data_IF_149333469368
#
_entry.id   IF_149333469368
#
_cell.length_a   1.000
_cell.length_b   1.000
_cell.length_c   1.000
_cell.angle_alpha   90.00
_cell.angle_beta   90.00
_cell.angle_gamma   90.00
#
_symmetry.space_group_name_H-M   'P 1'
#
loop_
_entity.id
_entity.type
_entity.pdbx_description
1 polymer ?
#
# COMPACT_ATOMS: atom_id res chain seq x y z
N UNK A 1 -14.16 -28.79 5.54
CA UNK A 1 -14.91 -27.99 6.44
C UNK A 1 -14.63 -27.29 8.03
N UNK A 2 -15.76 -28.89 8.53
CA UNK A 2 -16.18 -28.95 9.88
C UNK A 2 -14.44 -29.55 11.09
N UNK A 3 -13.48 -30.76 10.18
CA UNK A 3 -12.66 -31.02 10.70
C UNK A 3 -11.75 -29.65 10.97
N UNK A 4 -11.42 -28.92 10.50
CA UNK A 4 -10.04 -27.65 10.34
C UNK A 4 -10.57 -27.04 12.07
N UNK A 5 -11.84 -26.72 12.18
CA UNK A 5 -12.25 -26.21 13.55
C UNK A 5 -12.51 -26.72 14.93
N UNK A 6 -12.03 -28.46 14.86
CA UNK A 6 -12.07 -29.10 16.12
C UNK A 6 -11.43 -28.48 16.84
N UNK A 7 -9.88 -28.42 16.69
CA UNK A 7 -8.67 -27.70 17.60
C UNK A 7 -8.63 -26.03 17.75
N UNK A 8 -9.48 -25.23 17.11
CA UNK A 8 -9.56 -23.88 17.40
C UNK A 8 -9.84 -23.79 18.70
N UNK A 9 -9.03 -22.62 19.80
CA UNK A 9 -9.57 -22.23 20.53
C UNK A 9 -10.90 -21.51 20.44
N UNK A 10 -12.06 -21.61 21.03
CA UNK A 10 -13.50 -21.15 20.72
C UNK A 10 -13.53 -19.35 21.40
N UNK A 11 -12.08 -19.28 22.20
CA UNK A 11 -11.92 -17.73 22.86
C UNK A 11 -11.19 -16.71 22.07
N UNK A 12 -11.48 -16.65 21.00
CA UNK A 12 -10.60 -15.61 20.19
C UNK A 12 -11.43 -14.41 19.99
N UNK A 13 -11.32 -13.04 20.56
CA UNK A 13 -12.12 -12.21 20.41
C UNK A 13 -11.18 -11.18 19.48
N UNK A 14 -12.40 -10.44 18.87
CA UNK A 14 -11.92 -9.59 17.40
C UNK A 14 -12.44 -7.83 17.75
N UNK A 15 -11.60 -7.58 17.46
CA UNK A 15 -11.66 -6.01 17.20
C UNK A 15 -11.43 -4.72 15.96
N UNK A 16 -12.49 -4.46 15.61
CA UNK A 16 -12.40 -3.47 14.46
C UNK A 16 -11.57 -2.07 15.02
N UNK A 17 -10.85 -1.53 14.49
CA UNK A 17 -10.16 -0.25 14.76
C UNK A 17 -10.69 0.50 13.78
N UNK A 18 -10.84 1.30 13.75
CA UNK A 18 -11.45 2.56 12.16
C UNK A 18 -10.34 3.75 12.45
N UNK A 19 -9.38 4.00 11.87
CA UNK A 19 -8.62 4.72 12.21
C UNK A 19 -7.40 4.53 10.85
N UNK A 20 -6.74 5.94 10.66
CA UNK A 20 -5.26 6.12 9.98
C UNK A 20 -4.29 4.88 10.34
N UNK A 21 -4.08 3.88 9.33
CA UNK A 21 -2.90 3.29 9.47
C UNK A 21 -1.41 4.09 9.74
N UNK A 22 -1.31 5.27 8.83
CA UNK A 22 0.33 5.81 9.60
C UNK A 22 0.30 6.61 10.61
N UNK A 23 -0.33 6.90 11.53
CA UNK A 23 -0.68 7.22 12.78
C UNK A 23 -0.95 6.26 13.97
N UNK A 24 -0.74 6.76 15.33
CA UNK A 24 -1.00 5.76 16.54
C UNK A 24 -2.39 5.83 16.05
N UNK A 25 -2.99 4.17 16.37
CA UNK A 25 -3.94 3.69 16.57
C UNK A 25 -4.10 3.32 17.93
N UNK A 26 -3.67 3.70 18.75
CA UNK A 26 -3.88 3.33 20.30
C UNK A 26 -3.33 1.24 20.80
N UNK A 27 -2.78 0.68 19.84
CA UNK A 27 -2.42 -0.35 19.70
C UNK A 27 -0.88 -0.62 20.73
N UNK A 28 -1.12 -1.29 21.59
CA UNK A 28 0.77 -1.13 22.70
C UNK A 28 1.62 -1.48 21.50
N UNK A 29 2.45 -0.91 21.58
CA UNK A 29 3.46 -1.35 21.14
C UNK A 29 4.33 -2.89 21.43
N UNK A 30 4.79 -3.76 20.72
CA UNK A 30 5.55 -4.88 20.52
C UNK A 30 4.35 -5.92 21.21
N UNK A 31 2.92 -6.04 20.92
CA UNK A 31 2.03 -6.47 21.48
C UNK A 31 1.17 -7.39 20.05
N UNK A 32 1.62 -7.39 19.14
CA UNK A 32 1.27 -7.93 17.92
C UNK A 32 2.23 -8.99 17.44
N UNK A 33 1.76 -10.23 17.05
CA UNK A 33 2.68 -11.31 16.49
C UNK A 33 2.95 -11.87 14.80
N UNK A 34 1.33 -10.84 14.35
CA UNK A 34 1.82 -10.92 12.63
C UNK A 34 1.57 -10.00 12.21
N UNK A 35 1.64 -9.61 11.37
CA UNK A 35 0.96 -8.75 9.95
C UNK A 35 0.53 -9.26 8.96
N UNK A 36 -0.45 -8.90 8.20
CA UNK A 36 -0.49 -9.28 7.04
C UNK A 36 -1.51 -7.95 6.56
N UNK A 37 -1.32 -7.59 5.30
CA UNK A 37 -2.18 -6.41 4.67
C UNK A 37 -1.32 -6.72 3.37
N UNK A 38 -2.32 -6.25 2.31
CA UNK A 38 -2.58 -5.73 0.92
C UNK A 38 -2.94 -3.81 0.84
N UNK A 39 -1.50 -3.02 1.37
CA UNK A 39 -2.10 -1.13 0.71
C UNK A 39 -2.30 -1.32 -0.64
N UNK A 40 -2.76 -0.42 -0.84
CA UNK A 40 -3.22 0.36 -2.25
C UNK A 40 -1.86 -0.27 -2.80
N UNK A 41 -2.03 -0.33 -4.43
CA UNK A 41 -0.91 -0.49 -4.89
C UNK A 41 -0.55 1.15 -5.69
N UNK A 42 -0.74 2.15 -5.41
CA UNK A 42 -0.42 3.42 -5.49
C UNK A 42 -1.20 4.41 -4.92
N UNK A 43 -0.93 5.36 -5.67
CA UNK A 43 -1.93 6.65 -4.70
C UNK A 43 -3.10 6.57 -5.16
N UNK A 44 -4.18 7.07 -4.11
CA UNK A 44 -5.89 7.33 -3.94
C UNK A 44 -6.52 7.65 -5.30
N UNK A 45 -6.04 9.15 -5.63
CA UNK A 45 -6.56 9.90 -6.78
C UNK A 45 -5.95 9.68 -7.95
N UNK A 46 -5.26 8.62 -8.81
CA UNK A 46 -4.81 8.44 -10.50
C UNK A 46 -4.54 6.75 -10.09
N UNK A 47 -4.09 6.16 -9.34
CA UNK A 47 -4.69 4.39 -9.48
C UNK A 47 -6.14 3.86 -9.74
N UNK A 48 -6.35 4.17 -7.96
CA UNK A 48 -7.95 3.34 -8.06
C UNK A 48 -8.30 4.34 -6.78
N UNK A 49 -9.30 5.36 -7.10
CA UNK A 49 -9.73 5.91 -6.41
C UNK A 49 -10.94 5.47 -4.95
N UNK A 50 -10.25 4.73 -4.08
CA UNK A 50 -11.15 3.56 -2.91
C UNK A 50 -11.98 4.35 -2.50
N UNK A 51 -12.01 5.99 -2.02
CA UNK A 51 -13.10 6.42 -1.34
C UNK A 51 -14.34 6.28 -2.54
N UNK A 52 -14.07 6.73 -3.85
CA UNK A 52 -14.96 6.55 -4.42
C UNK A 52 -16.78 5.17 -4.72
N UNK A 53 -15.46 4.07 -4.64
CA UNK A 53 -16.42 2.84 -4.34
C UNK A 53 -16.80 2.61 -2.72
N UNK A 54 -16.33 3.04 -2.39
CA UNK A 54 -16.31 2.70 -0.16
C UNK A 54 -17.69 3.86 0.11
N UNK A 55 -17.72 5.30 -0.51
CA UNK A 55 -18.78 6.53 -0.02
C UNK A 55 -19.67 5.96 0.31
N UNK A 56 -20.32 4.91 -0.23
CA UNK A 56 -21.84 4.57 -0.22
C UNK A 56 -22.08 3.56 1.40
N UNK A 57 -20.91 2.41 1.49
CA UNK A 57 -20.97 1.68 2.33
C UNK A 57 -20.36 2.52 3.62
N UNK A 58 -19.63 3.21 3.34
CA UNK A 58 -19.28 4.25 4.45
C UNK A 58 -19.90 5.06 5.34
N UNK A 59 -21.32 5.52 4.27
CA UNK A 59 -22.35 6.49 5.11
C UNK A 59 -23.43 5.53 5.62
N UNK A 60 -23.47 4.41 4.96
CA UNK A 60 -24.83 3.31 5.46
C UNK A 60 -24.30 2.80 7.33
N UNK A 61 -22.64 3.13 7.50
CA UNK A 61 -22.20 2.30 8.44
C UNK A 61 -22.19 3.34 9.60
N UNK A 62 -22.60 4.47 9.35
CA UNK A 62 -22.28 5.58 10.05
C UNK A 62 -20.54 5.84 10.81
N UNK A 63 -19.42 5.61 9.50
CA UNK A 63 -18.10 5.60 10.12
C UNK A 63 -17.94 7.04 10.47
N UNK A 64 -19.02 7.72 9.58
CA UNK A 64 -17.99 9.53 9.79
C UNK A 64 -19.57 10.31 10.43
N UNK A 65 -19.16 10.56 11.84
CA UNK A 65 -19.99 12.08 12.47
C UNK A 65 -20.58 12.85 11.35
N UNK A 66 -20.10 13.08 10.32
CA UNK A 66 -20.89 14.02 9.20
C UNK A 66 -20.92 12.80 7.51
N UNK A 67 -21.86 12.73 7.08
CA UNK A 67 -21.98 11.70 5.87
C UNK A 67 -21.26 12.58 4.51
N UNK A 68 -20.98 14.24 4.75
CA UNK A 68 -19.90 14.94 3.82
C UNK A 68 -18.85 14.59 4.01
N UNK A 69 -18.21 14.13 4.85
CA UNK A 69 -17.24 13.76 5.22
C UNK A 69 -16.23 12.72 4.38
N UNK A 70 -17.00 11.39 3.66
CA UNK A 70 -16.95 10.47 2.70
C UNK A 70 -16.62 10.60 1.70
N UNK A 71 -17.23 12.19 1.06
CA UNK A 71 -16.59 12.67 0.12
C UNK A 71 -14.70 13.00 -0.24
N UNK A 72 -14.54 13.52 0.86
CA UNK A 72 -13.35 13.81 0.94
C UNK A 72 -12.16 12.61 0.94
N UNK A 73 -13.22 11.26 1.53
CA UNK A 73 -12.08 10.01 1.96
C UNK A 73 -10.41 9.86 0.91
N UNK A 74 -10.99 10.01 -0.27
CA UNK A 74 -9.84 9.64 -0.99
C UNK A 74 -8.71 10.72 -1.06
N UNK A 75 -8.82 11.99 -0.48
CA UNK A 75 -7.78 13.40 -0.08
C UNK A 75 -6.91 12.41 1.05
N UNK A 76 -7.51 11.92 2.23
CA UNK A 76 -6.98 11.11 3.23
C UNK A 76 -6.03 9.83 2.99
N UNK A 77 -6.66 9.24 1.72
CA UNK A 77 -5.95 7.94 1.43
C UNK A 77 -4.69 8.38 1.23
N UNK A 78 -3.41 6.77 1.61
CA UNK A 78 -2.31 7.10 0.37
C UNK A 78 -1.85 7.92 -0.95
N UNK A 79 -1.63 8.82 -0.71
CA UNK A 79 -0.80 9.61 -1.98
C UNK A 79 -2.04 10.48 -2.07
N UNK A 80 -3.57 10.66 -1.42
CA UNK A 80 -4.62 11.64 -1.24
C UNK A 80 -4.06 13.08 -1.79
N UNK A 81 -2.58 13.28 -1.02
CA UNK A 81 -2.62 14.55 -1.15
C UNK A 81 -1.23 15.15 -1.33
N UNK A 82 -0.92 15.24 -3.10
CA UNK A 82 0.66 15.36 -3.94
C UNK A 82 1.36 16.13 -2.62
N UNK A 83 2.75 15.74 -2.56
CA UNK A 83 3.61 16.07 -2.04
C UNK A 83 3.99 18.14 -2.59
N UNK A 84 4.31 18.89 -2.18
CA UNK A 84 4.73 20.51 -1.99
C UNK A 84 5.95 19.92 -3.42
N UNK A 85 6.54 19.38 -2.85
CA UNK A 85 8.95 19.26 -3.64
C UNK A 85 8.51 18.25 -3.27
N UNK A 86 9.85 17.52 -4.67
CA UNK A 86 10.34 16.34 -4.59
C UNK A 86 11.93 16.04 -3.25
N UNK A 87 11.97 16.91 -2.38
CA UNK A 87 12.98 16.98 -1.66
C UNK A 87 13.52 16.20 -0.07
N UNK A 88 11.79 15.62 -0.37
CA UNK A 88 11.75 14.87 0.92
C UNK A 88 12.02 13.19 0.28
N UNK A 89 13.33 13.25 0.15
CA UNK A 89 13.98 11.81 -0.44
C UNK A 89 13.57 10.87 0.94
N UNK A 90 12.87 9.31 0.29
CA UNK A 90 13.09 8.35 1.33
C UNK A 90 14.05 7.84 1.24
N UNK A 91 14.50 7.21 1.50
CA UNK A 91 16.22 6.11 1.93
C UNK A 91 15.77 5.38 0.86
N UNK A 92 15.43 5.49 -0.22
CA UNK A 92 15.24 4.19 -1.22
C UNK A 92 15.75 4.38 -2.27
N UNK A 93 16.81 3.63 -3.01
CA UNK A 93 17.30 4.24 -4.34
C UNK A 93 16.33 3.69 -4.83
N UNK A 94 16.04 2.86 -5.43
CA UNK A 94 14.61 2.44 -6.07
C UNK A 94 13.75 3.17 -6.47
N UNK A 95 13.56 3.86 -5.20
CA UNK A 95 12.25 4.99 -5.16
C UNK A 95 13.18 6.83 -6.35
N UNK A 96 14.34 6.55 -5.76
CA UNK A 96 14.73 7.72 -6.49
C UNK A 96 15.03 7.91 -7.68
N UNK A 97 15.52 6.83 -8.33
CA UNK A 97 15.67 6.42 -9.81
C UNK A 97 14.47 6.46 -10.61
N UNK A 98 13.38 6.11 -9.66
CA UNK A 98 12.33 5.85 -10.50
C UNK A 98 11.69 7.23 -10.47
N UNK A 99 11.55 8.00 -9.52
CA UNK A 99 10.86 9.32 -8.98
C UNK A 99 11.99 10.09 -10.77
N UNK A 100 13.22 10.18 -10.69
CA UNK A 100 14.04 11.00 -11.28
C UNK A 100 13.85 10.66 -13.30
N UNK A 101 12.85 9.57 -13.34
CA UNK A 101 12.53 9.22 -14.58
C UNK A 101 11.61 9.93 -14.64
N UNK A 102 10.41 9.77 -13.79
CA UNK A 102 8.73 10.52 -13.88
C UNK A 102 9.01 12.03 -14.10
N UNK A 103 9.94 12.26 -13.08
CA UNK A 103 10.26 14.28 -13.18
C UNK A 103 10.23 14.65 -14.29
N UNK A 104 11.44 14.03 -15.00
CA UNK A 104 11.69 14.19 -16.56
C UNK A 104 10.57 14.07 -17.26
N UNK A 105 9.68 13.47 -17.01
CA UNK A 105 8.47 13.11 -18.04
C UNK A 105 7.03 14.42 -17.55
N UNK A 106 6.92 14.57 -16.00
CA UNK A 106 6.22 14.82 -15.57
C UNK A 106 6.31 15.19 -14.07
N UNK A 107 6.59 16.03 -13.39
CA UNK A 107 7.44 16.20 -12.27
C UNK A 107 6.11 16.49 -11.15
N UNK A 108 4.72 17.40 -11.53
CA UNK A 108 3.53 17.08 -10.87
C UNK A 108 3.00 15.52 -10.66
N UNK A 109 3.31 14.64 -11.05
CA UNK A 109 2.99 13.24 -11.10
C UNK A 109 3.96 12.30 -10.40
N UNK A 110 5.53 12.58 -10.71
CA UNK A 110 6.42 12.32 -9.54
C UNK A 110 6.00 12.71 -7.83
N UNK A 111 5.22 13.79 -7.90
CA UNK A 111 5.21 14.07 -6.36
C UNK A 111 3.87 13.41 -6.24
N UNK A 112 3.24 13.41 -6.73
CA UNK A 112 2.10 12.25 -6.44
C UNK A 112 2.36 10.47 -5.96
N UNK A 113 3.77 10.59 -6.57
CA UNK A 113 4.05 9.06 -6.67
C UNK A 113 4.92 9.38 -5.14
N UNK A 114 5.87 10.31 -5.00
CA UNK A 114 6.42 10.41 -3.60
C UNK A 114 5.31 10.18 -2.46
N UNK A 115 4.36 11.20 -2.69
CA UNK A 115 3.53 11.40 -1.42
C UNK A 115 3.02 10.16 -1.21
N UNK A 116 2.57 8.98 -2.22
CA UNK A 116 2.51 7.61 -1.87
C UNK A 116 3.46 7.15 -0.90
N UNK A 117 4.58 6.88 -1.04
CA UNK A 117 5.52 6.30 -0.40
C UNK A 117 5.96 6.72 0.88
N UNK A 118 5.58 8.05 0.89
CA UNK A 118 5.88 9.11 2.25
C UNK A 118 4.36 7.99 3.20
N UNK A 119 3.76 8.07 2.47
CA UNK A 119 2.66 7.83 3.34
C UNK A 119 2.38 6.56 3.91
N UNK A 120 2.93 5.18 2.80
CA UNK A 120 3.49 4.41 3.18
C UNK A 120 4.67 4.57 4.03
N UNK A 121 5.86 4.67 4.40
CA UNK A 121 6.67 4.74 5.06
C UNK A 121 6.15 5.03 6.62
N UNK A 122 5.49 5.80 6.70
CA UNK A 122 4.75 5.90 7.82
C UNK A 122 3.76 4.75 8.10
N UNK A 123 3.28 4.45 7.78
CA UNK A 123 2.82 3.10 7.78
C UNK A 123 3.87 1.71 8.19
N UNK A 124 4.92 1.67 7.67
CA UNK A 124 5.62 0.55 7.88
C UNK A 124 6.65 0.92 9.13
N UNK A 125 6.57 2.57 9.79
CA UNK A 125 7.07 2.74 11.57
C UNK A 125 5.90 2.33 12.07
N UNK A 126 4.47 2.10 11.92
CA UNK A 126 3.87 2.19 12.66
C UNK A 126 3.73 0.52 13.08
N UNK A 127 3.50 0.02 11.64
CA UNK A 127 3.80 -1.45 12.06
C UNK A 127 5.37 -2.13 12.97
N UNK A 128 6.22 -1.49 12.36
CA UNK A 128 7.30 -1.66 13.26
C UNK A 128 7.30 -1.53 14.62
N UNK A 129 6.60 -0.37 15.45
CA UNK A 129 6.36 -0.21 16.49
C UNK A 129 5.58 -1.08 17.50
N UNK A 130 4.03 -1.16 16.71
CA UNK A 130 3.19 -2.71 17.37
C UNK A 130 3.77 -3.70 16.96
N UNK A 131 4.47 -4.31 16.32
CA UNK A 131 4.79 -5.70 15.72
C UNK A 131 6.17 -6.19 17.06
N UNK A 132 5.80 -7.36 17.26
CA UNK A 132 6.88 -7.89 18.50
C UNK A 132 8.35 -8.08 17.90
N UNK A 133 8.89 -8.37 18.19
CA UNK A 133 10.68 -8.79 17.70
C UNK A 133 10.32 -10.36 17.78
N UNK A 134 11.32 -10.80 16.38
CA UNK A 134 11.36 -11.81 16.14
C UNK A 134 10.13 -11.97 14.92
N UNK A 135 8.96 -10.99 15.01
CA UNK A 135 7.85 -11.73 14.24
C UNK A 135 8.04 -11.01 12.65
N UNK A 136 6.68 -11.03 12.48
CA UNK A 136 6.96 -11.00 10.56
C UNK A 136 5.66 -10.07 10.41
N UNK A 137 5.99 -9.25 9.40
CA UNK A 137 4.91 -8.29 8.89
C UNK A 137 4.81 -8.82 7.16
N UNK A 138 3.83 -8.94 6.87
CA UNK A 138 3.41 -9.61 5.66
C UNK A 138 2.86 -8.40 4.49
N UNK A 139 3.53 -8.13 3.60
CA UNK A 139 2.59 -7.31 2.37
C UNK A 139 2.59 -7.58 1.64
N UNK A 140 1.16 -7.84 0.56
CA UNK A 140 0.44 -8.25 -0.66
C UNK A 140 0.64 -6.99 -1.63
N UNK A 141 1.32 -7.01 -2.73
CA UNK A 141 1.94 -5.42 -2.95
C UNK A 141 2.24 -6.00 -4.83
N UNK A 142 1.51 -4.89 -5.63
CA UNK A 142 1.78 -5.10 -6.95
C UNK A 142 2.36 -3.92 -7.60
N UNK A 143 4.02 -4.14 -8.64
CA UNK A 143 4.31 -3.34 -9.29
C UNK A 143 3.65 -2.53 -10.06
N UNK A 144 3.67 -1.47 -10.05
CA UNK A 144 2.91 -0.21 -11.30
C UNK A 144 3.56 0.40 -12.18
N UNK A 145 3.53 0.50 -13.47
CA UNK A 145 3.96 1.56 -14.41
C UNK A 145 2.91 2.70 -14.05
N UNK A 146 3.89 3.87 -13.89
CA UNK A 146 3.65 5.12 -13.91
C UNK A 146 4.68 6.23 -15.09
N UNK A 147 4.02 6.48 -15.97
CA UNK A 147 4.28 7.23 -17.16
C UNK A 147 5.44 6.08 -18.23
N UNK A 148 5.05 4.84 -18.24
CA UNK A 148 5.88 4.16 -18.58
C UNK A 148 7.26 4.07 -18.17
N UNK A 149 7.12 4.13 -16.73
CA UNK A 149 8.43 3.64 -15.65
C UNK A 149 8.11 3.00 -15.20
N UNK A 150 8.57 1.76 -15.15
CA UNK A 150 7.80 0.94 -13.63
C UNK A 150 8.47 1.08 -12.14
N UNK A 151 8.04 1.23 -11.64
CA UNK A 151 8.29 1.54 -10.00
C UNK A 151 7.97 0.21 -9.33
N UNK A 152 9.69 -0.26 -8.90
CA UNK A 152 9.95 -1.77 -8.27
C UNK A 152 8.91 -1.61 -6.66
N UNK A 153 7.68 -1.37 -6.66
CA UNK A 153 7.05 -1.51 -5.51
C UNK A 153 7.76 -2.10 -4.35
N UNK A 154 8.06 -3.62 -4.57
CA UNK A 154 8.42 -4.81 -3.88
C UNK A 154 10.13 -4.41 -3.05
N UNK A 155 10.62 -3.98 -3.97
CA UNK A 155 12.06 -3.91 -3.19
C UNK A 155 12.23 -2.05 -2.73
N UNK A 156 11.07 -1.03 -3.21
CA UNK A 156 10.88 0.06 -2.40
C UNK A 156 10.87 -0.24 -0.75
N UNK A 157 9.84 -1.42 -0.83
CA UNK A 157 9.29 -1.61 0.51
C UNK A 157 10.29 -2.05 1.15
N UNK A 158 10.99 -3.33 0.98
CA UNK A 158 12.26 -3.72 1.36
C UNK A 158 13.50 -2.87 1.80
N UNK A 159 13.90 -1.83 1.13
CA UNK A 159 14.77 -0.91 1.38
C UNK A 159 14.39 -0.22 2.31
N UNK A 160 12.88 0.24 2.67
CA UNK A 160 12.39 1.56 3.38
C UNK A 160 12.25 0.35 4.73
N UNK A 161 11.69 -0.68 5.02
CA UNK A 161 11.66 -1.88 5.81
C UNK A 161 13.08 -1.79 6.44
N UNK A 162 14.04 -1.86 5.58
CA UNK A 162 15.31 -2.29 6.71
C UNK A 162 16.28 -0.91 7.00
N UNK A 163 15.34 0.30 6.13
CA UNK A 163 16.47 1.64 7.09
C UNK A 163 14.87 1.84 8.29
N UNK A 164 14.06 1.43 8.85
CA UNK A 164 13.50 1.17 9.84
C UNK A 164 13.82 0.35 10.82
N UNK A 165 14.08 -0.57 10.64
CA UNK A 165 15.22 -1.93 11.47
C UNK A 165 14.39 -3.35 11.16
N UNK A 166 13.64 -3.70 10.01
CA UNK A 166 13.02 -4.83 9.86
C UNK A 166 14.37 -5.45 9.21
N UNK A 167 14.09 -6.53 8.83
CA UNK A 167 15.23 -7.44 7.73
C UNK A 167 13.72 -8.11 6.48
N UNK A 168 14.37 -7.91 5.39
CA UNK A 168 14.07 -8.33 4.75
C UNK A 168 14.12 -9.58 4.16
N UNK A 169 13.70 -10.66 4.71
CA UNK A 169 13.30 -11.71 4.75
C UNK A 169 13.33 -12.67 3.11
N UNK A 170 12.34 -11.93 2.46
CA UNK A 170 11.99 -12.65 1.28
C UNK A 170 11.15 -11.78 0.39
N UNK A 171 10.87 -11.65 -0.59
CA UNK A 171 10.05 -11.40 -1.92
C UNK A 171 9.42 -12.63 -2.59
N UNK A 172 8.80 -12.90 -2.39
CA UNK A 172 7.43 -13.99 -3.23
C UNK A 172 7.01 -13.39 -4.93
N UNK A 173 7.32 -13.84 -5.61
CA UNK A 173 6.48 -13.30 -6.76
C UNK A 173 5.40 -14.40 -6.91
N UNK A 174 4.28 -13.90 -6.99
CA UNK A 174 2.95 -15.14 -7.55
C UNK A 174 2.51 -14.61 -9.19
N UNK A 175 1.17 -15.04 -9.87
CA UNK A 175 1.04 -15.07 -10.91
C UNK A 175 -0.32 -15.33 -10.44
N UNK A 176 -1.23 -14.30 -10.92
CA UNK A 176 -2.60 -13.34 -10.32
C UNK A 176 -3.64 -14.54 -11.61
N UNK A 177 -3.91 -15.54 -10.77
CA UNK A 177 -4.74 -16.58 -11.63
C UNK A 177 -5.80 -15.90 -12.11
N UNK A 178 -6.95 -16.15 -13.60
CA UNK A 178 -7.67 -16.06 -13.13
C UNK A 178 -8.42 -14.81 -13.69
N UNK A 179 -7.18 -13.86 -14.10
CA UNK A 179 -7.09 -11.94 -14.28
C UNK A 179 -7.99 -11.96 -15.28
N UNK A 180 -9.21 -11.10 -15.21
CA UNK A 180 -10.42 -10.98 -16.57
C UNK A 180 -10.18 -10.33 -17.23
N UNK A 181 -8.92 -8.86 -16.66
CA UNK A 181 -8.67 -7.95 -17.67
C UNK A 181 -7.47 -8.28 -18.97
N UNK A 182 -7.76 -7.29 -19.52
CA UNK A 182 -6.97 -7.82 -21.03
C UNK A 182 -5.21 -7.62 -20.29
N UNK A 183 -4.73 -8.48 -20.96
CA UNK A 183 -2.87 -8.30 -21.07
C UNK A 183 -2.22 -6.85 -20.91
N UNK A 184 -2.97 -6.41 -21.94
CA UNK A 184 -2.36 -4.97 -22.43
C UNK A 184 -3.72 -4.02 -22.70
N UNK A 185 -3.85 -3.15 -22.04
CA UNK A 185 -4.59 -2.01 -21.92
C UNK A 185 -4.62 -0.23 -22.64
N UNK A 186 -4.99 0.44 -23.12
CA UNK A 186 -4.10 1.80 -23.64
C UNK A 186 -4.38 2.66 -22.10
N UNK A 187 -3.95 3.25 -21.42
CA UNK A 187 -3.79 3.96 -19.80
C UNK A 187 -4.65 5.32 -20.92
N UNK A 188 -4.30 5.41 -21.86
CA UNK A 188 -4.66 6.97 -22.27
C UNK A 188 -5.63 7.66 -23.47
N UNK A 189 -6.26 6.16 -23.80
CA UNK A 189 -7.21 6.04 -24.60
C UNK A 189 -6.65 6.30 -25.92
N UNK A 190 -5.21 6.37 -26.33
CA UNK A 190 -4.53 6.59 -27.67
C UNK A 190 -4.78 5.29 -28.55
N UNK A 191 -5.09 5.46 -29.45
CA UNK A 191 -4.80 4.22 -30.57
C UNK A 191 -3.19 3.87 -30.21
N UNK A 192 -3.06 2.30 -30.40
CA UNK A 192 -1.67 1.97 -30.60
C UNK A 192 -1.06 1.82 -29.41
N UNK A 193 -1.23 2.84 -28.26
CA UNK A 193 -0.58 2.91 -27.04
C UNK A 193 -1.17 2.02 -25.78
N UNK A 194 -0.51 0.67 -26.39
CA UNK A 194 -1.02 -0.48 -25.52
C UNK A 194 0.39 -0.64 -24.33
N UNK A 195 0.26 -0.44 -22.90
CA UNK A 195 0.69 -0.86 -22.15
C UNK A 195 0.02 -2.42 -20.66
N UNK A 196 0.97 -3.17 -20.46
CA UNK A 196 1.05 -3.94 -19.44
C UNK A 196 0.04 -4.02 -18.57
N UNK A 197 -0.77 -4.64 -18.14
CA UNK A 197 -1.46 -4.81 -16.92
C UNK A 197 -0.68 -5.28 -16.03
N UNK A 198 -1.01 -4.83 -14.93
CA UNK A 198 -0.22 -6.12 -13.63
C UNK A 198 -0.62 -7.56 -13.59
N UNK A 199 0.06 -8.11 -13.86
CA UNK A 199 -0.13 -9.54 -13.95
C UNK A 199 0.31 -10.25 -13.03
N UNK A 200 1.34 -9.94 -11.59
CA UNK A 200 2.12 -10.64 -10.68
C UNK A 200 2.03 -9.59 -8.97
N UNK A 201 1.66 -10.13 -8.48
CA UNK A 201 1.92 -9.64 -7.12
C UNK A 201 3.21 -10.05 -6.65
N UNK A 202 3.49 -9.22 -5.72
CA UNK A 202 4.74 -9.48 -4.82
C UNK A 202 4.07 -9.50 -3.55
N UNK A 203 5.02 -10.46 -2.69
CA UNK A 203 4.68 -11.16 -1.36
C UNK A 203 5.72 -10.92 -0.77
N UNK A 204 5.84 -9.16 0.16
CA UNK A 204 7.39 -8.72 0.59
C UNK A 204 7.06 -9.34 2.12
N UNK A 205 8.13 -10.15 2.40
CA UNK A 205 8.36 -10.87 4.00
C UNK A 205 9.23 -9.69 4.78
N UNK A 206 8.62 -9.27 5.79
CA UNK A 206 9.66 -8.27 6.48
C UNK A 206 9.76 -8.81 8.09
N UNK A 207 10.85 -8.85 8.58
CA UNK A 207 10.81 -9.71 10.44
C UNK A 207 11.26 -8.34 11.11
N UNK A 208 10.90 -8.07 12.10
CA UNK A 208 11.80 -7.13 13.02
C UNK A 208 12.19 -8.00 13.87
N UNK A 209 13.72 -7.44 13.95
CA UNK A 209 14.58 -7.53 14.94
C UNK A 209 14.70 -7.90 16.10
#
# INVERSE_FOLDING_TARGET
>A
MTEFYKDTQRDSWTKIIFGDSSKDNGIKANSIDCIITSPPYGDSRTTVAYGQFSRLSAQWIDVFDNPNDASGLDNDLLGGRATKNLTHLLSSDYLKESLEKIAKQDEKRAKDVLSFYIGLNDCLKQAYKILKSKKYFCLVIGNRLVKQVRIPTDFIIAELGEKIGFTCENIIVRNIPGKRMPIKNSPTNITGALEETMNKESIVILRKN
#
